data_IF_418084510577
#
_entry.id   IF_418084510577
#
_cell.length_a   1.000
_cell.length_b   1.000
_cell.length_c   1.000
_cell.angle_alpha   90.00
_cell.angle_beta   90.00
_cell.angle_gamma   90.00
#
_symmetry.space_group_name_H-M   'P 1'
#
loop_
_entity.id
_entity.type
_entity.pdbx_description
1 polymer ?
#
# COMPACT_ATOMS: atom_id res chain seq x y z
N UNK A 1 -38.58 17.96 -30.01
CA UNK A 1 -37.43 17.91 -29.69
C UNK A 1 -37.02 16.94 -28.10
N UNK A 2 -36.43 16.10 -28.44
CA UNK A 2 -36.24 15.27 -26.91
C UNK A 2 -35.39 15.83 -26.64
N UNK A 3 -34.81 16.46 -25.24
CA UNK A 3 -33.89 17.04 -24.47
C UNK A 3 -33.53 16.24 -23.32
N UNK A 4 -32.32 15.84 -23.21
CA UNK A 4 -31.45 15.16 -22.19
C UNK A 4 -32.33 14.59 -20.41
N UNK A 5 -31.26 13.91 -20.10
CA UNK A 5 -30.87 13.56 -18.87
C UNK A 5 -30.53 12.41 -18.32
N UNK A 6 -29.44 11.84 -18.30
CA UNK A 6 -27.98 11.80 -17.91
C UNK A 6 -28.18 11.79 -16.29
N UNK A 7 -28.08 10.15 -15.71
CA UNK A 7 -27.69 9.83 -14.16
C UNK A 7 -27.50 8.52 -14.74
N UNK A 8 -25.88 8.26 -14.87
CA UNK A 8 -25.49 6.52 -14.88
C UNK A 8 -24.74 7.16 -13.49
N UNK A 9 -26.02 6.61 -11.99
CA UNK A 9 -24.95 6.76 -11.07
C UNK A 9 -23.92 5.18 -10.97
N UNK A 10 -23.20 5.31 -11.11
CA UNK A 10 -22.44 3.94 -10.87
C UNK A 10 -21.82 3.79 -9.83
N UNK A 11 -22.65 2.91 -8.96
CA UNK A 11 -22.03 2.17 -7.43
C UNK A 11 -21.29 1.54 -7.64
N UNK A 12 -19.85 1.91 -7.62
CA UNK A 12 -18.46 1.52 -7.61
C UNK A 12 -18.46 0.42 -6.10
N UNK A 13 -19.40 -0.57 -6.00
CA UNK A 13 -19.01 -1.36 -4.76
C UNK A 13 -17.37 -1.41 -4.82
N UNK A 14 -17.18 -1.04 -3.33
CA UNK A 14 -15.68 -0.97 -2.65
C UNK A 14 -15.24 -2.68 -2.24
N UNK A 15 -15.59 -3.19 -2.44
CA UNK A 15 -14.72 -5.05 -2.28
C UNK A 15 -13.71 -5.43 -2.62
N UNK A 16 -12.62 -4.76 -2.17
CA UNK A 16 -11.27 -4.36 -2.06
C UNK A 16 -10.33 -4.43 -0.80
N UNK A 17 -10.66 -5.57 0.15
CA UNK A 17 -10.12 -5.99 1.22
C UNK A 17 -9.80 -7.55 1.06
N UNK A 18 -8.17 -7.65 0.21
CA UNK A 18 -7.79 -8.55 0.58
C UNK A 18 -6.41 -8.69 0.11
N UNK A 19 -5.59 -8.64 1.35
CA UNK A 19 -3.94 -8.92 0.72
C UNK A 19 -3.25 -8.61 2.44
N UNK A 20 -4.11 -9.33 3.62
CA UNK A 20 -3.49 -9.84 4.21
C UNK A 20 -3.25 -11.77 3.77
N UNK A 21 -2.93 -11.63 3.07
CA UNK A 21 -2.31 -13.56 3.05
C UNK A 21 -0.89 -13.74 3.26
N UNK A 22 -0.37 -13.51 4.54
CA UNK A 22 0.75 -14.18 5.12
C UNK A 22 1.08 -15.77 4.40
N UNK A 23 1.48 -15.67 3.45
CA UNK A 23 1.95 -16.88 2.83
C UNK A 23 2.92 -17.76 3.48
N UNK A 24 3.40 -18.65 4.28
CA UNK A 24 4.20 -19.44 4.80
C UNK A 24 4.40 -20.93 3.57
N UNK A 25 5.42 -20.07 2.89
CA UNK A 25 6.11 -21.24 1.79
C UNK A 25 7.89 -20.91 1.84
N UNK A 26 8.49 -21.40 2.39
CA UNK A 26 10.19 -21.61 2.80
C UNK A 26 10.05 -22.30 1.49
N UNK A 27 10.65 -22.53 0.53
CA UNK A 27 11.11 -23.45 -0.63
C UNK A 27 12.39 -23.16 -1.06
N UNK A 28 13.72 -23.57 -0.36
CA UNK A 28 14.93 -23.78 -0.58
C UNK A 28 15.13 -24.95 -1.51
N UNK A 29 15.44 -24.72 -3.09
CA UNK A 29 16.23 -25.48 -3.81
C UNK A 29 17.21 -24.63 -4.77
N UNK A 30 18.45 -24.87 -4.59
CA UNK A 30 18.97 -25.99 -4.99
C UNK A 30 19.60 -26.03 -6.33
N UNK A 31 21.09 -25.65 -5.52
CA UNK A 31 21.92 -25.28 -6.79
C UNK A 31 21.76 -26.10 -8.23
N UNK A 32 22.00 -25.76 -9.52
CA UNK A 32 22.53 -26.38 -10.64
C UNK A 32 23.23 -25.30 -11.13
N UNK A 33 24.64 -26.15 -11.27
CA UNK A 33 25.32 -25.51 -11.97
C UNK A 33 25.10 -25.81 -13.69
N UNK A 34 25.05 -25.10 -14.59
CA UNK A 34 24.27 -24.96 -15.87
C UNK A 34 25.24 -23.92 -17.03
N UNK A 35 26.07 -24.52 -17.24
CA UNK A 35 27.15 -23.65 -18.20
C UNK A 35 26.13 -24.03 -19.73
N UNK A 36 25.65 -23.04 -20.72
CA UNK A 36 25.51 -23.11 -21.51
C UNK A 36 25.06 -21.40 -22.59
N UNK A 37 26.39 -21.58 -23.56
CA UNK A 37 26.02 -20.80 -24.04
C UNK A 37 24.87 -20.80 -25.04
N UNK A 38 24.26 -20.24 -25.02
CA UNK A 38 23.11 -20.46 -26.15
C UNK A 38 22.73 -18.56 -26.62
N UNK A 39 23.32 -17.94 -27.18
CA UNK A 39 23.48 -16.84 -28.33
C UNK A 39 21.78 -17.19 -29.03
N UNK A 40 20.45 -17.25 -28.38
CA UNK A 40 19.62 -17.15 -28.83
C UNK A 40 19.08 -15.60 -29.97
N UNK A 41 19.31 -15.18 -30.87
CA UNK A 41 19.32 -14.47 -31.56
C UNK A 41 16.92 -13.54 -30.87
N UNK A 42 17.11 -13.48 -29.93
CA UNK A 42 15.61 -12.88 -29.87
C UNK A 42 15.42 -11.93 -31.20
N UNK A 43 14.62 -12.58 -31.74
CA UNK A 43 13.52 -12.14 -32.60
C UNK A 43 12.79 -11.20 -31.84
N UNK A 44 13.50 -9.86 -32.22
CA UNK A 44 13.21 -8.50 -31.88
C UNK A 44 11.69 -8.80 -33.08
N UNK A 45 10.61 -8.74 -31.92
CA UNK A 45 8.99 -8.44 -32.26
C UNK A 45 8.97 -7.10 -32.85
N UNK A 46 8.57 -7.26 -34.17
CA UNK A 46 8.00 -5.67 -34.42
C UNK A 46 7.71 -4.84 -33.61
N UNK A 47 7.70 -3.69 -33.05
CA UNK A 47 7.25 -2.94 -31.95
C UNK A 47 5.45 -2.93 -32.23
N UNK A 48 4.46 -3.87 -31.47
CA UNK A 48 3.51 -3.66 -31.96
C UNK A 48 2.68 -2.30 -31.87
N UNK A 49 2.38 -1.75 -32.81
CA UNK A 49 1.64 -0.45 -32.74
C UNK A 49 0.37 -0.54 -31.69
N UNK A 50 0.56 0.00 -30.31
CA UNK A 50 -0.46 0.14 -29.54
C UNK A 50 -1.33 1.00 -30.22
N UNK A 51 -2.31 0.48 -29.78
CA UNK A 51 -3.32 1.17 -30.32
C UNK A 51 -3.49 2.14 -29.83
N UNK A 52 -4.36 3.63 -30.23
CA UNK A 52 -4.72 5.03 -29.69
C UNK A 52 -5.52 4.44 -28.43
N UNK A 53 -6.55 3.28 -28.20
CA UNK A 53 -7.22 2.78 -26.95
C UNK A 53 -6.67 2.50 -25.89
N UNK A 54 -5.37 1.60 -26.35
CA UNK A 54 -4.67 1.30 -25.22
C UNK A 54 -3.67 2.48 -24.66
N UNK A 55 -3.73 3.55 -25.01
CA UNK A 55 -2.74 4.57 -24.24
C UNK A 55 -4.27 5.85 -23.56
N UNK A 56 -5.48 5.83 -24.01
CA UNK A 56 -6.37 5.91 -23.38
C UNK A 56 -7.02 4.99 -21.54
N UNK A 57 -6.77 3.73 -21.55
CA UNK A 57 -7.52 2.79 -20.73
C UNK A 57 -5.78 2.65 -19.45
N UNK A 58 -4.91 2.78 -20.10
CA UNK A 58 -3.77 2.98 -19.07
C UNK A 58 -3.40 4.07 -18.55
N UNK A 59 -3.97 5.42 -19.22
CA UNK A 59 -4.84 6.67 -18.06
C UNK A 59 -5.68 6.75 -17.41
N UNK A 60 -6.57 6.24 -17.80
CA UNK A 60 -7.79 6.18 -16.73
C UNK A 60 -7.28 4.81 -15.34
N UNK A 61 -6.81 4.09 -15.72
CA UNK A 61 -6.37 2.97 -14.88
C UNK A 61 -5.63 3.87 -13.75
N UNK A 62 -4.30 4.73 -14.29
CA UNK A 62 -3.58 5.40 -13.43
C UNK A 62 -4.45 6.33 -12.81
N UNK A 63 -5.19 7.03 -13.05
CA UNK A 63 -6.10 8.13 -12.35
C UNK A 63 -6.62 7.42 -10.83
N UNK A 64 -7.50 6.04 -11.38
CA UNK A 64 -8.09 5.54 -10.23
C UNK A 64 -7.12 4.52 -9.60
N UNK A 65 -6.19 4.28 -9.42
CA UNK A 65 -5.04 3.96 -8.48
C UNK A 65 -4.54 5.06 -7.85
N UNK A 66 -4.45 6.66 -8.73
CA UNK A 66 -3.77 7.61 -7.93
C UNK A 66 -4.79 8.06 -6.61
N UNK A 67 -6.56 7.72 -6.97
CA UNK A 67 -7.28 8.43 -6.53
C UNK A 67 -7.29 7.59 -5.11
N UNK A 68 -7.42 6.71 -5.03
CA UNK A 68 -6.97 4.82 -4.08
C UNK A 68 -5.74 5.59 -3.11
N UNK A 69 -4.50 5.68 -3.68
CA UNK A 69 -3.30 5.73 -3.24
C UNK A 69 -3.45 7.05 -2.09
N UNK A 70 -4.60 8.11 -2.61
CA UNK A 70 -4.50 9.44 -1.93
C UNK A 70 -5.33 8.85 -0.67
N UNK A 71 -6.10 7.85 -0.84
CA UNK A 71 -7.34 7.57 0.36
C UNK A 71 -6.41 6.95 1.28
N UNK A 72 -5.42 5.86 1.22
CA UNK A 72 -4.98 4.86 1.53
C UNK A 72 -4.31 5.99 2.43
N UNK A 73 -3.61 6.68 2.03
CA UNK A 73 -2.33 8.10 2.45
C UNK A 73 -3.17 8.76 3.30
N UNK A 74 -4.58 9.30 3.50
CA UNK A 74 -5.24 9.71 4.44
C UNK A 74 -6.00 9.02 5.93
N UNK A 75 -5.74 7.55 5.46
CA UNK A 75 -6.40 6.29 6.41
C UNK A 75 -4.97 6.64 7.42
N UNK A 76 -3.71 6.10 6.70
CA UNK A 76 -2.14 5.52 7.49
C UNK A 76 -2.46 7.05 8.02
N UNK A 77 -2.42 7.94 7.71
CA UNK A 77 -1.85 9.52 8.66
C UNK A 77 -3.15 9.59 9.16
N UNK A 78 -4.76 9.04 9.49
CA UNK A 78 -5.21 8.93 10.53
C UNK A 78 -4.90 8.02 11.63
N UNK A 79 -4.68 7.19 11.35
CA UNK A 79 -3.84 6.22 11.89
C UNK A 79 -2.94 6.45 13.06
N UNK A 80 -1.94 6.74 12.14
CA UNK A 80 -0.75 7.63 12.68
C UNK A 80 -1.03 7.88 13.73
N UNK A 81 -1.39 9.41 13.87
CA UNK A 81 -2.20 10.34 14.77
C UNK A 81 -2.78 9.63 15.81
N UNK A 82 -3.82 8.64 15.41
CA UNK A 82 -5.09 8.20 16.64
C UNK A 82 -3.56 7.22 17.65
N UNK A 83 -2.92 6.34 17.01
CA UNK A 83 -2.13 6.00 17.66
C UNK A 83 -0.61 6.18 18.27
N UNK A 84 -0.53 7.09 17.43
CA UNK A 84 1.16 8.18 17.84
C UNK A 84 0.80 8.98 18.86
N UNK A 85 -0.94 9.89 19.14
CA UNK A 85 -1.27 10.28 20.07
C UNK A 85 -1.34 9.62 21.32
N UNK A 86 -2.09 8.39 21.28
CA UNK A 86 -2.12 7.80 22.43
C UNK A 86 -1.31 7.25 23.13
N UNK A 87 -0.56 6.90 22.27
CA UNK A 87 1.67 6.24 23.21
C UNK A 87 2.01 7.64 23.62
N UNK A 88 1.70 8.95 22.83
CA UNK A 88 2.52 10.03 23.08
C UNK A 88 1.76 10.37 24.82
N UNK A 89 0.07 10.15 24.60
CA UNK A 89 -0.91 10.39 26.04
C UNK A 89 -0.02 9.21 27.04
N UNK A 90 0.12 8.04 26.87
CA UNK A 90 0.23 7.47 28.17
C UNK A 90 1.83 7.30 28.22
N UNK A 91 2.68 8.22 27.87
CA UNK A 91 4.07 8.45 28.26
C UNK A 91 4.14 9.67 29.34
N UNK A 92 2.91 10.86 28.88
CA UNK A 92 2.91 11.77 29.65
C UNK A 92 2.39 11.94 30.97
N UNK A 93 1.58 10.24 31.02
CA UNK A 93 1.22 9.73 32.18
C UNK A 93 2.12 9.09 33.67
N UNK A 94 1.53 8.81 34.56
CA UNK A 94 2.20 7.92 35.56
C UNK A 94 2.55 7.28 35.42
N UNK A 95 3.93 6.71 35.62
CA UNK A 95 4.10 4.82 34.61
C UNK A 95 3.56 3.99 35.67
N UNK A 96 3.06 2.87 35.33
CA UNK A 96 3.00 1.88 35.99
C UNK A 96 4.19 0.74 36.46
N UNK A 97 4.50 0.26 37.71
CA UNK A 97 5.49 -0.13 38.09
C UNK A 97 4.96 -2.15 37.73
N UNK A 98 5.88 -2.29 37.10
CA UNK A 98 5.88 -3.86 36.76
C UNK A 98 5.34 -4.59 37.78
N UNK A 99 4.34 -5.42 37.73
CA UNK A 99 3.81 -6.72 39.07
C UNK A 99 3.02 -6.04 39.73
N UNK A 100 2.61 -5.06 39.53
CA UNK A 100 1.26 -4.17 40.09
C UNK A 100 -0.10 -4.58 39.53
N UNK A 101 -0.90 -4.37 40.79
CA UNK A 101 -2.16 -4.40 40.77
C UNK A 101 -2.64 -5.70 40.00
N UNK A 102 -2.03 -6.66 40.52
CA UNK A 102 -2.58 -8.32 39.74
C UNK A 102 -2.37 -8.48 38.78
N UNK A 103 -0.85 -7.42 37.80
CA UNK A 103 -0.85 -7.91 36.50
C UNK A 103 -1.70 -6.96 35.46
N UNK A 104 -2.61 -6.13 35.97
CA UNK A 104 -2.62 -4.84 35.26
C UNK A 104 -2.12 -3.92 34.70
N UNK A 105 -0.45 -3.85 35.20
CA UNK A 105 0.34 -2.86 35.18
C UNK A 105 0.80 -3.34 33.52
N UNK A 106 0.97 -4.45 33.31
CA UNK A 106 1.78 -5.60 32.59
C UNK A 106 0.90 -5.85 31.31
N UNK A 107 -0.18 -6.11 31.79
CA UNK A 107 -0.92 -6.00 30.61
C UNK A 107 -0.90 -4.31 30.17
N UNK A 108 -0.91 -2.89 30.65
CA UNK A 108 -0.88 -1.77 30.24
C UNK A 108 0.29 -1.36 29.32
N UNK A 109 1.23 -2.35 30.06
CA UNK A 109 2.83 -1.55 29.41
C UNK A 109 3.09 -2.57 28.21
N UNK A 110 2.23 -3.68 27.93
CA UNK A 110 1.78 -4.36 26.29
C UNK A 110 1.63 -3.40 25.85
N UNK A 111 -0.02 -3.46 25.97
CA UNK A 111 -0.56 -2.45 25.20
C UNK A 111 0.29 -1.23 25.20
N UNK A 112 0.67 -0.32 25.45
CA UNK A 112 1.57 1.11 25.33
C UNK A 112 2.66 0.12 24.29
N UNK A 113 3.41 -0.95 24.23
CA UNK A 113 4.48 -1.11 23.30
C UNK A 113 4.14 -1.46 22.08
N UNK A 114 3.03 -2.03 21.94
CA UNK A 114 2.35 -2.59 20.82
C UNK A 114 1.47 -1.16 20.12
N UNK A 115 1.06 -0.03 20.97
CA UNK A 115 0.80 1.38 20.04
C UNK A 115 2.07 1.92 19.79
N UNK A 116 2.97 2.13 20.23
CA UNK A 116 4.63 2.45 19.40
C UNK A 116 4.40 1.69 18.27
N UNK A 117 4.57 0.22 18.12
CA UNK A 117 4.43 -0.99 16.87
C UNK A 117 3.70 -0.17 16.13
N UNK A 118 2.24 -0.27 16.13
CA UNK A 118 1.48 0.43 15.40
C UNK A 118 1.80 1.68 14.71
N UNK A 119 2.36 2.47 15.73
CA UNK A 119 2.57 4.01 15.36
C UNK A 119 4.07 4.57 13.98
N UNK A 120 4.62 3.27 14.65
CA UNK A 120 5.71 3.09 13.41
C UNK A 120 5.11 2.21 12.36
N UNK A 121 4.90 1.34 12.25
CA UNK A 121 4.05 0.68 11.15
C UNK A 121 3.52 1.72 9.80
N UNK A 122 2.76 2.04 10.78
CA UNK A 122 1.82 3.63 9.48
C UNK A 122 2.76 5.10 9.45
N UNK A 123 3.41 4.88 10.20
CA UNK A 123 4.89 6.37 9.76
C UNK A 123 5.29 5.22 8.76
N UNK A 124 5.98 4.04 8.96
CA UNK A 124 6.24 3.52 7.69
C UNK A 124 5.60 3.41 6.49
N UNK A 125 4.73 3.27 6.32
CA UNK A 125 3.48 2.78 5.51
C UNK A 125 3.47 4.46 4.70
N UNK A 126 3.10 5.07 5.47
CA UNK A 126 3.28 6.52 4.78
C UNK A 126 4.05 7.41 4.32
N UNK A 127 5.56 6.99 4.76
CA UNK A 127 6.71 7.18 4.25
C UNK A 127 6.89 6.60 2.71
N UNK A 128 6.01 5.00 2.60
CA UNK A 128 6.14 4.36 1.40
C UNK A 128 5.18 5.09 0.50
N UNK A 129 4.32 5.09 0.96
CA UNK A 129 3.00 5.87 0.25
C UNK A 129 3.10 7.01 -1.02
N UNK A 130 3.76 8.13 0.40
CA UNK A 130 4.76 9.31 -0.27
C UNK A 130 5.68 9.28 -1.19
N UNK A 131 6.24 8.28 -1.38
CA UNK A 131 7.33 7.70 -1.84
C UNK A 131 6.39 7.35 -3.61
N UNK A 132 5.73 6.89 -3.58
CA UNK A 132 5.16 5.75 -4.54
C UNK A 132 4.19 6.66 -5.06
N UNK A 133 3.51 7.82 -4.54
CA UNK A 133 2.70 8.84 -4.84
C UNK A 133 3.38 9.90 -5.66
N UNK A 134 4.82 9.78 -5.24
CA UNK A 134 5.98 10.57 -6.12
C UNK A 134 6.54 10.20 -6.98
N UNK A 135 6.41 8.49 -7.08
CA UNK A 135 7.43 7.88 -8.04
C UNK A 135 6.33 7.82 -9.41
N UNK A 136 4.88 7.88 -8.75
CA UNK A 136 3.80 7.60 -9.94
C UNK A 136 3.45 9.03 -10.77
N UNK A 137 4.24 10.13 -10.21
CA UNK A 137 3.73 11.82 -10.86
C UNK A 137 4.15 11.80 -12.64
N UNK A 138 4.56 11.68 -12.80
CA UNK A 138 5.02 11.16 -14.41
C UNK A 138 3.68 10.18 -15.49
N UNK A 139 2.76 10.95 -15.81
CA UNK A 139 1.92 10.03 -16.58
C UNK A 139 2.82 9.17 -17.52
N UNK A 140 2.32 7.30 -18.18
CA UNK A 140 2.25 6.75 -18.99
C UNK A 140 3.42 6.96 -20.32
N UNK A 141 2.15 8.47 -20.58
CA UNK A 141 2.58 9.28 -21.52
C UNK A 141 4.11 9.80 -21.93
N UNK A 142 4.62 10.22 -20.80
CA UNK A 142 6.02 10.90 -20.69
C UNK A 142 6.94 10.19 -20.00
N UNK A 143 6.78 8.91 -20.29
CA UNK A 143 8.38 8.00 -20.36
C UNK A 143 8.32 7.37 -21.88
N UNK A 144 9.07 8.24 -22.62
CA UNK A 144 9.93 7.63 -23.48
C UNK A 144 11.09 7.00 -23.37
#
# INVERSE_FOLDING_TARGET
MPGSHRSSHSEDEDEGYSSLAFGPNSQFDGSSVGNQHRHHHQRQRPPKRRTVFEGLALEEEWKKARGWLRKMLFIDMGLLVLWGGIFVWVLIGPRCPSGGFEGWCDSFNVGTAAACLMSLAFGFSVFFDVKDLHASRQSPRTRT
#
